data_IF_470286774596
#
_entry.id   IF_470286774596
#
_cell.length_a   1.000
_cell.length_b   1.000
_cell.length_c   1.000
_cell.angle_alpha   90.00
_cell.angle_beta   90.00
_cell.angle_gamma   90.00
#
_symmetry.space_group_name_H-M   'P 1'
#
loop_
_entity.id
_entity.type
_entity.pdbx_description
1 polymer ?
#
# COMPACT_ATOMS: atom_id res chain seq x y z
N UNK A 1 11.15 16.19 -23.75
CA UNK A 1 10.60 17.46 -23.56
C UNK A 1 9.07 17.14 -23.74
N UNK A 2 8.43 16.39 -25.16
CA UNK A 2 7.02 16.18 -25.92
C UNK A 2 6.46 14.96 -24.59
N UNK A 3 6.89 14.31 -24.17
CA UNK A 3 5.80 13.47 -23.15
C UNK A 3 5.57 14.00 -21.35
N UNK A 4 6.22 15.21 -21.38
CA UNK A 4 5.42 15.52 -19.94
C UNK A 4 4.08 16.80 -20.30
N UNK A 5 3.56 16.97 -18.50
CA UNK A 5 2.59 17.80 -19.01
C UNK A 5 2.79 18.94 -18.77
N UNK A 6 1.91 19.90 -19.73
CA UNK A 6 2.02 21.33 -19.91
C UNK A 6 2.01 22.00 -18.63
N UNK A 7 1.38 21.56 -17.18
CA UNK A 7 0.85 22.48 -15.99
C UNK A 7 2.22 22.74 -15.63
N UNK A 8 1.99 23.93 -14.82
CA UNK A 8 3.12 24.14 -14.03
C UNK A 8 3.42 23.32 -12.42
N UNK A 9 4.66 23.76 -12.22
CA UNK A 9 5.07 22.56 -10.91
C UNK A 9 4.05 22.83 -9.88
N UNK A 10 3.89 22.53 -9.24
CA UNK A 10 3.02 22.89 -7.81
C UNK A 10 3.64 24.33 -7.28
N UNK A 11 2.66 25.22 -6.86
CA UNK A 11 2.62 26.53 -6.54
C UNK A 11 3.08 26.77 -5.02
N UNK A 12 1.85 25.70 -4.65
CA UNK A 12 1.41 25.38 -3.05
C UNK A 12 1.84 24.28 -2.29
N UNK A 13 2.09 24.07 -1.38
CA UNK A 13 2.09 22.89 -0.23
C UNK A 13 1.50 21.78 -0.62
N UNK A 14 0.33 22.30 -1.24
CA UNK A 14 -0.62 21.33 -0.98
C UNK A 14 -1.22 20.98 -2.22
N UNK A 15 -0.98 21.24 -3.69
CA UNK A 15 -0.73 20.86 -4.36
C UNK A 15 0.21 19.73 -4.79
N UNK A 16 1.65 20.10 -4.17
CA UNK A 16 2.59 18.86 -4.06
C UNK A 16 2.26 17.78 -3.18
N UNK A 17 1.62 17.90 -2.27
CA UNK A 17 1.03 16.67 -0.68
C UNK A 17 -0.33 16.02 -2.27
N UNK A 18 -0.66 16.56 -2.85
CA UNK A 18 -1.66 16.10 -3.60
C UNK A 18 -1.36 15.24 -4.96
N UNK A 19 -0.27 15.43 -5.67
CA UNK A 19 1.18 14.77 -6.78
C UNK A 19 1.55 13.87 -5.92
N UNK A 20 2.18 13.66 -5.03
CA UNK A 20 2.69 12.83 -4.09
C UNK A 20 1.91 11.63 -3.74
N UNK A 21 0.55 11.81 -3.31
CA UNK A 21 -0.50 11.31 -2.83
C UNK A 21 -0.95 10.24 -4.40
N UNK A 22 -1.15 11.20 -4.95
CA UNK A 22 -1.90 10.53 -6.60
C UNK A 22 -0.61 9.45 -7.03
N UNK A 23 0.34 9.56 -7.18
CA UNK A 23 1.47 9.14 -7.02
C UNK A 23 1.67 7.59 -6.83
N UNK A 24 1.80 7.95 -5.42
CA UNK A 24 2.16 6.87 -4.42
C UNK A 24 0.71 5.46 -4.33
N UNK A 25 -0.41 6.25 -4.74
CA UNK A 25 -1.17 5.49 -4.56
C UNK A 25 -1.58 4.83 -5.70
N UNK A 26 -1.41 5.58 -7.04
CA UNK A 26 -1.45 4.87 -8.44
C UNK A 26 -0.30 3.47 -8.22
N UNK A 27 0.67 3.86 -7.75
CA UNK A 27 2.07 2.84 -7.65
C UNK A 27 1.76 1.78 -6.76
N UNK A 28 0.98 1.58 -5.31
CA UNK A 28 0.49 0.97 -4.63
C UNK A 28 -0.25 0.24 -5.15
N UNK A 29 -1.15 0.53 -5.74
CA UNK A 29 -2.36 -0.24 -6.37
C UNK A 29 -2.15 -1.04 -7.27
N UNK A 30 -0.81 -1.05 -8.20
CA UNK A 30 -0.60 -1.48 -9.12
C UNK A 30 0.53 -3.00 -8.78
N UNK A 31 0.58 -3.14 -7.43
CA UNK A 31 1.41 -3.90 -6.98
C UNK A 31 0.47 -5.30 -6.35
N UNK A 32 0.64 -6.38 -7.60
CA UNK A 32 0.24 -7.85 -6.91
C UNK A 32 0.51 -8.29 -5.09
N UNK A 33 1.53 -7.53 -4.66
CA UNK A 33 1.62 -8.32 -3.04
C UNK A 33 2.37 -6.76 -2.59
N UNK A 34 1.20 -6.13 -1.55
CA UNK A 34 1.32 -4.78 -0.67
C UNK A 34 2.19 -5.09 0.22
N UNK A 35 3.32 -5.66 0.37
CA UNK A 35 4.03 -6.04 1.63
C UNK A 35 4.42 -4.66 2.46
N UNK A 36 4.94 -4.51 3.55
CA UNK A 36 5.06 -3.56 4.68
C UNK A 36 6.52 -2.49 4.16
N UNK A 37 6.83 -3.65 3.79
CA UNK A 37 8.57 -2.80 3.34
C UNK A 37 8.56 -2.65 1.74
N UNK A 38 8.03 -3.04 0.76
CA UNK A 38 7.20 -2.44 -0.22
C UNK A 38 6.94 -1.02 -0.24
N UNK A 39 5.48 -1.12 0.28
CA UNK A 39 5.12 0.13 0.48
C UNK A 39 5.72 1.47 1.40
N UNK A 40 6.66 1.37 1.74
CA UNK A 40 7.28 2.46 2.82
C UNK A 40 8.50 2.74 1.35
N UNK A 41 9.24 1.32 0.73
CA UNK A 41 10.04 1.70 -0.49
C UNK A 41 9.17 2.65 -1.57
N UNK A 42 8.69 2.55 -1.62
CA UNK A 42 7.39 3.33 -2.89
C UNK A 42 7.28 4.91 -2.08
N UNK A 43 7.11 4.84 -1.35
CA UNK A 43 6.72 6.31 -0.65
C UNK A 43 8.09 6.97 -0.38
N UNK A 44 9.17 6.85 -0.18
CA UNK A 44 10.47 6.91 -0.43
C UNK A 44 10.97 7.61 -1.67
N UNK A 45 11.01 6.07 -2.14
CA UNK A 45 11.07 6.84 -3.70
C UNK A 45 10.59 7.69 -4.92
N UNK A 46 9.06 7.88 -4.28
CA UNK A 46 8.50 8.74 -5.15
C UNK A 46 8.53 10.15 -4.55
N UNK A 47 8.80 10.47 -3.34
CA UNK A 47 9.35 11.49 -2.87
C UNK A 47 10.48 12.43 -3.65
N UNK A 48 11.79 11.00 -3.39
CA UNK A 48 12.92 11.56 -3.97
C UNK A 48 13.20 11.68 -5.23
N UNK A 49 12.01 11.06 -6.10
CA UNK A 49 12.02 10.67 -7.93
C UNK A 49 11.65 12.35 -8.03
N UNK A 50 10.38 13.03 -7.03
CA UNK A 50 9.99 14.22 -7.59
C UNK A 50 10.75 15.20 -7.25
N UNK A 51 11.34 14.93 -6.10
CA UNK A 51 12.57 16.06 -5.41
C UNK A 51 13.38 16.43 -6.54
N UNK A 52 14.28 15.07 -7.16
CA UNK A 52 15.67 14.67 -8.33
C UNK A 52 15.24 15.57 -9.65
N UNK A 53 13.58 15.15 -10.08
CA UNK A 53 13.31 15.67 -11.22
C UNK A 53 12.62 17.15 -11.08
N UNK A 54 12.57 17.38 -9.99
CA UNK A 54 12.74 19.05 -9.81
C UNK A 54 11.18 19.74 -9.17
N UNK A 55 10.03 18.45 -9.19
CA UNK A 55 8.95 18.86 -9.13
C UNK A 55 8.24 19.62 -8.57
N UNK A 56 9.20 19.90 -7.32
CA UNK A 56 8.83 20.88 -6.24
C UNK A 56 9.82 21.82 -5.67
N UNK A 57 10.01 22.40 -7.21
CA UNK A 57 11.11 23.81 -7.23
C UNK A 57 10.44 25.35 -6.87
N UNK A 58 8.94 24.82 -6.97
CA UNK A 58 8.43 26.05 -7.37
C UNK A 58 7.11 26.38 -6.22
N UNK A 59 7.70 25.32 -4.87
CA UNK A 59 6.30 25.43 -3.84
C UNK A 59 7.21 25.59 -2.53
N UNK A 60 6.75 26.14 -1.54
CA UNK A 60 7.92 26.22 -0.18
C UNK A 60 8.16 25.26 0.85
N UNK A 61 8.08 23.91 0.09
CA UNK A 61 8.12 22.99 0.59
C UNK A 61 10.14 22.72 0.98
N UNK A 62 10.08 22.65 2.73
CA UNK A 62 11.70 22.22 3.27
C UNK A 62 11.70 21.06 3.40
N UNK A 63 13.26 20.84 3.10
CA UNK A 63 13.39 19.14 3.73
C UNK A 63 12.86 18.34 5.04
N UNK A 64 12.43 19.23 6.04
CA UNK A 64 11.80 18.73 7.16
C UNK A 64 10.40 18.77 6.85
N UNK A 65 9.88 19.31 5.90
CA UNK A 65 8.78 18.87 5.71
C UNK A 65 8.94 17.47 5.07
N UNK A 66 9.26 17.10 4.08
CA UNK A 66 9.73 16.33 2.92
C UNK A 66 9.77 14.95 4.42
N UNK A 67 10.47 14.95 5.31
CA UNK A 67 10.36 13.76 6.39
C UNK A 67 9.25 13.66 6.91
N UNK A 68 8.59 14.95 7.28
CA UNK A 68 7.44 14.76 7.96
C UNK A 68 6.19 14.13 6.83
N UNK A 69 5.98 14.77 5.94
CA UNK A 69 5.02 14.52 4.57
C UNK A 69 5.68 12.43 4.46
N UNK A 70 6.98 12.28 4.06
CA UNK A 70 7.34 10.86 4.35
C UNK A 70 6.79 9.78 5.39
N UNK A 71 6.94 10.00 6.45
CA UNK A 71 6.44 9.46 7.65
C UNK A 71 4.62 9.63 7.88
N UNK A 72 4.34 10.23 7.38
CA UNK A 72 3.09 10.32 7.58
C UNK A 72 2.04 9.89 6.25
N UNK A 73 3.00 9.37 5.03
CA UNK A 73 2.32 8.72 3.79
C UNK A 73 2.59 7.62 4.47
N UNK A 74 3.43 7.00 5.00
CA UNK A 74 3.65 5.64 5.59
C UNK A 74 2.81 5.36 6.44
N UNK A 75 2.07 6.07 7.12
CA UNK A 75 1.54 5.61 8.48
C UNK A 75 0.19 4.85 7.87
N UNK A 76 -0.32 6.17 6.94
CA UNK A 76 -1.55 5.90 6.09
C UNK A 76 -1.49 4.91 5.27
N UNK A 77 -0.60 4.53 4.49
CA UNK A 77 -0.55 3.45 3.41
C UNK A 77 -0.31 2.22 3.82
N UNK A 78 0.16 2.12 5.11
CA UNK A 78 0.51 0.99 6.01
C UNK A 78 -1.02 0.51 6.36
N UNK A 79 -1.89 1.61 6.71
CA UNK A 79 -3.38 1.36 7.29
C UNK A 79 -4.38 1.25 6.30
N UNK A 80 -4.51 1.84 4.72
CA UNK A 80 -4.74 1.50 3.89
C UNK A 80 -4.63 -0.11 3.15
N UNK A 81 -3.82 -0.98 3.45
CA UNK A 81 -3.31 -2.18 2.79
C UNK A 81 -2.78 -3.24 3.96
N UNK A 82 -3.75 -2.63 4.98
CA UNK A 82 -2.89 -3.73 5.92
C UNK A 82 -4.77 -4.40 6.45
N UNK A 83 -5.20 -5.28 6.19
CA UNK A 83 -6.40 -6.25 5.44
C UNK A 83 -7.12 -5.93 7.09
N UNK A 84 -8.27 -5.60 6.84
CA UNK A 84 -9.11 -5.38 7.82
C UNK A 84 -9.48 -7.17 8.30
N UNK A 85 -9.16 -7.73 9.54
CA UNK A 85 -8.54 -8.86 10.03
C UNK A 85 -10.78 -8.91 9.85
N UNK A 86 -10.88 -9.95 8.82
CA UNK A 86 -12.50 -10.94 8.95
C UNK A 86 -12.57 -11.13 10.74
N UNK A 87 -13.52 -10.34 11.01
CA UNK A 87 -14.74 -11.16 12.41
C UNK A 87 -14.72 -12.30 12.04
N UNK A 88 -14.16 -13.19 12.81
CA UNK A 88 -14.57 -14.71 12.46
C UNK A 88 -16.41 -14.52 12.41
N UNK A 89 -16.43 -14.97 11.66
CA UNK A 89 -18.12 -15.35 11.20
C UNK A 89 -18.17 -16.59 12.47
N UNK A 90 -19.38 -16.22 13.09
CA UNK A 90 -20.08 -16.78 14.41
C UNK A 90 -19.05 -17.80 14.96
N UNK A 91 -19.11 -18.37 15.99
CA UNK A 91 -18.25 -19.30 16.33
C UNK A 91 -18.71 -20.78 15.81
N UNK A 92 -20.24 -20.88 15.20
CA UNK A 92 -20.54 -22.04 14.98
C UNK A 92 -20.20 -22.10 12.96
N UNK A 93 -19.24 -21.17 12.22
CA UNK A 93 -18.82 -20.82 10.98
C UNK A 93 -17.60 -21.54 11.12
N UNK A 94 -16.70 -21.28 12.52
CA UNK A 94 -15.62 -21.70 12.59
C UNK A 94 -15.44 -23.10 13.03
N UNK A 95 -16.57 -23.48 13.71
CA UNK A 95 -16.73 -24.82 13.80
C UNK A 95 -17.00 -26.10 12.90
N UNK A 96 -17.96 -25.81 12.21
CA UNK A 96 -18.00 -26.34 10.97
C UNK A 96 -16.98 -26.35 9.96
N UNK A 97 -16.21 -25.38 10.00
CA UNK A 97 -15.00 -25.52 8.90
C UNK A 97 -13.45 -26.34 9.25
N UNK A 98 -13.47 -26.46 10.69
CA UNK A 98 -13.04 -27.13 11.52
C UNK A 98 -13.03 -28.62 11.46
N UNK A 99 -14.64 -29.38 11.51
CA UNK A 99 -15.52 -30.52 11.53
C UNK A 99 -14.99 -30.84 9.76
N UNK A 100 -15.59 -29.71 9.22
CA UNK A 100 -15.18 -30.13 7.46
C UNK A 100 -13.60 -30.49 7.09
N UNK A 101 -12.68 -29.94 7.93
CA UNK A 101 -11.58 -30.74 7.42
C UNK A 101 -10.93 -31.93 8.12
N UNK A 102 -11.70 -32.15 9.20
CA UNK A 102 -11.48 -33.54 10.15
C UNK A 102 -11.96 -34.88 9.48
N UNK A 103 -13.19 -34.38 8.59
CA UNK A 103 -14.02 -35.40 7.64
C UNK A 103 -13.18 -35.67 6.79
N UNK A 104 -12.27 -34.79 5.87
CA UNK A 104 -11.96 -35.09 4.63
C UNK A 104 -10.29 -35.13 5.34
N UNK A 105 -9.37 -35.48 5.64
CA UNK A 105 -8.39 -36.25 6.41
C UNK A 105 -8.89 -37.20 6.90
N UNK A 106 -9.82 -38.17 7.78
CA UNK A 106 -10.09 -39.44 7.74
C UNK A 106 -10.04 -40.21 6.44
N UNK A 107 -11.27 -39.60 5.56
CA UNK A 107 -11.32 -40.22 3.86
C UNK A 107 -10.58 -40.82 3.02
N UNK A 108 -9.27 -39.81 3.66
CA UNK A 108 -8.02 -40.32 2.69
C UNK A 108 -7.15 -41.34 3.62
N UNK A 109 -7.22 -41.29 4.89
CA UNK A 109 -6.17 -42.66 5.58
C UNK A 109 -6.98 -43.44 4.98
N UNK A 110 -8.56 -43.86 4.74
CA UNK A 110 -8.78 -45.02 4.40
C UNK A 110 -8.76 -45.62 3.12
N UNK A 111 -8.19 -45.30 2.33
CA UNK A 111 -8.11 -45.62 0.79
C UNK A 111 -6.56 -46.24 0.68
N UNK A 112 -5.63 -45.73 1.54
CA UNK A 112 -4.26 -46.26 1.45
C UNK A 112 -3.85 -47.95 2.28
N UNK A 113 -4.85 -48.26 2.80
CA UNK A 113 -5.13 -49.67 3.44
C UNK A 113 -6.46 -51.04 3.45
N UNK A 114 -5.99 -51.14 1.32
CA UNK A 114 -6.87 -52.01 1.15
C UNK A 114 -5.83 -52.24 0.38
#
# INVERSE_FOLDING_TARGET
>A
EDFRYPGPKPQFKEAALVMIADTIEATARSLDDPTPSRLQRIVNETIKNKFIDGQLDECDLTLRDLSIIEEAFEHVILGIYHQRLDYPSSPITSALKLAEEKTNSNTANKASNK
#
